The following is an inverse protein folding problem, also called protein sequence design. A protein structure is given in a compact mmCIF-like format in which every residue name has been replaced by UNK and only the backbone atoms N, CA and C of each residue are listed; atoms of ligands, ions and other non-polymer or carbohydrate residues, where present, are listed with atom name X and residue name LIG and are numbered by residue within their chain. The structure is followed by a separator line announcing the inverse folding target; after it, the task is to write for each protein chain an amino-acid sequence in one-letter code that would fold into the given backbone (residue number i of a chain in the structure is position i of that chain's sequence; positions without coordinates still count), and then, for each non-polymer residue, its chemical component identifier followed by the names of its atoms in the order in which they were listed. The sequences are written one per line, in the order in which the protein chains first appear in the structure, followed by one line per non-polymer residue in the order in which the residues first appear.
data_IF_086744726175
#
_entry.id   IF_086744726175
#
_cell.length_a   1.000
_cell.length_b   1.000
_cell.length_c   1.000
_cell.angle_alpha   90.00
_cell.angle_beta   90.00
_cell.angle_gamma   90.00
#
_symmetry.space_group_name_H-M   'P 1'
#
loop_
_entity.id
_entity.type
_entity.pdbx_description
1 polymer ?
#
# COMPACT_ATOMS: atom_id res chain seq x y z
N UNK A 1 9.75 13.99 -8.88
CA UNK A 1 9.32 12.93 -10.16
C UNK A 1 8.35 11.74 -9.73
N UNK A 2 7.59 11.92 -10.24
CA UNK A 2 6.43 11.20 -10.58
C UNK A 2 5.40 10.05 -12.09
N UNK A 3 4.89 9.56 -12.04
CA UNK A 3 4.66 8.95 -13.44
C UNK A 3 4.37 9.64 -14.43
N UNK A 4 3.82 10.63 -14.16
CA UNK A 4 4.19 11.98 -15.78
C UNK A 4 5.49 12.48 -15.84
N UNK A 5 6.14 12.69 -15.11
CA UNK A 5 7.80 12.28 -15.59
C UNK A 5 8.32 11.17 -16.68
N UNK A 6 7.73 10.08 -16.27
CA UNK A 6 8.15 8.83 -16.82
C UNK A 6 7.14 9.13 -18.42
N UNK A 7 5.78 9.19 -18.65
CA UNK A 7 5.31 9.36 -19.54
C UNK A 7 5.88 10.42 -20.23
N UNK A 8 6.52 11.50 -20.02
CA UNK A 8 7.01 12.57 -20.87
C UNK A 8 8.55 11.73 -21.37
N UNK A 9 9.31 11.08 -20.84
CA UNK A 9 10.32 10.46 -21.06
C UNK A 9 10.15 8.87 -21.87
N UNK A 10 9.20 8.69 -21.53
CA UNK A 10 8.66 7.62 -22.62
C UNK A 10 7.67 7.92 -23.93
N UNK A 11 7.36 9.25 -24.13
CA UNK A 11 6.15 10.03 -25.20
C UNK A 11 5.34 9.11 -25.02
N UNK A 12 4.41 8.31 -23.93
CA UNK A 12 3.28 7.79 -23.69
C UNK A 12 2.27 8.08 -22.98
N UNK A 13 0.83 7.75 -23.06
CA UNK A 13 0.08 8.18 -22.30
C UNK A 13 -0.46 7.07 -21.84
N UNK A 14 -0.65 6.99 -20.17
CA UNK A 14 -1.77 6.05 -19.39
C UNK A 14 -2.90 6.65 -19.12
N UNK A 15 -4.13 6.77 -19.96
CA UNK A 15 -5.37 7.38 -19.48
C UNK A 15 -5.84 6.71 -18.50
N UNK A 16 -6.38 5.61 -18.24
CA UNK A 16 -6.78 4.86 -17.05
C UNK A 16 -6.13 4.96 -16.09
N UNK A 17 -5.01 5.45 -15.53
CA UNK A 17 -3.86 5.73 -14.46
C UNK A 17 -4.04 6.80 -14.03
N UNK A 18 -4.29 7.80 -15.27
CA UNK A 18 -5.06 9.41 -15.28
C UNK A 18 -5.74 9.59 -14.28
N UNK A 19 -6.78 8.88 -15.13
CA UNK A 19 -8.33 8.65 -14.72
C UNK A 19 -8.85 8.13 -13.38
N UNK A 20 -8.47 7.21 -13.03
CA UNK A 20 -7.85 6.50 -11.90
C UNK A 20 -8.09 7.38 -10.69
N UNK A 21 -6.77 8.19 -10.88
CA UNK A 21 -6.25 9.00 -9.72
C UNK A 21 -6.79 10.41 -9.70
N UNK A 22 -7.56 11.01 -10.63
CA UNK A 22 -8.26 12.03 -11.11
C UNK A 22 -9.91 11.74 -9.96
N UNK A 23 -10.23 10.84 -10.35
CA UNK A 23 -11.35 10.29 -9.40
C UNK A 23 -11.15 10.43 -8.07
N UNK A 24 -10.04 9.41 -7.72
CA UNK A 24 -9.63 8.78 -6.33
C UNK A 24 -9.13 10.46 -5.53
N UNK A 25 -8.30 11.00 -6.09
CA UNK A 25 -8.31 12.89 -5.51
C UNK A 25 -9.41 13.27 -5.20
N UNK A 26 -10.59 13.86 -6.64
CA UNK A 26 -11.64 13.65 -6.15
C UNK A 26 -12.84 13.51 -5.04
N UNK A 27 -12.39 11.67 -4.74
CA UNK A 27 -13.34 11.39 -3.51
C UNK A 27 -12.66 11.90 -2.21
N UNK A 28 -11.22 11.71 -2.08
CA UNK A 28 -10.64 12.00 -1.13
C UNK A 28 -11.04 13.63 -0.54
N UNK A 29 -10.82 14.33 -1.78
CA UNK A 29 -11.71 15.47 -1.56
C UNK A 29 -12.86 16.53 -0.47
N UNK A 30 -14.04 15.19 -1.60
CA UNK A 30 -15.19 15.40 -0.83
C UNK A 30 -15.28 14.87 0.54
N UNK A 31 -14.45 13.80 0.54
CA UNK A 31 -14.66 13.02 2.07
C UNK A 31 -13.72 14.30 3.30
N UNK A 32 -12.79 14.81 2.41
CA UNK A 32 -12.01 15.92 3.84
C UNK A 32 -13.19 16.89 4.19
N UNK A 33 -14.28 17.63 3.14
CA UNK A 33 -15.01 18.57 2.63
C UNK A 33 -16.24 18.00 3.64
N UNK A 34 -16.67 16.91 3.64
CA UNK A 34 -17.73 16.31 4.70
C UNK A 34 -17.04 15.98 6.07
N UNK A 35 -16.01 15.60 6.23
CA UNK A 35 -15.54 15.36 7.90
C UNK A 35 -15.12 16.56 8.40
N UNK A 36 -15.23 18.06 7.58
CA UNK A 36 -14.69 19.19 7.62
C UNK A 36 -16.28 19.87 8.47
N UNK A 37 -17.10 19.64 7.89
CA UNK A 37 -18.22 20.21 8.11
C UNK A 37 -18.95 20.06 8.84
N UNK A 38 -18.89 18.64 9.39
CA UNK A 38 -19.27 17.40 10.66
C UNK A 38 -18.34 17.97 11.87
N UNK A 39 -17.25 18.71 11.81
CA UNK A 39 -16.34 18.62 12.99
C UNK A 39 -16.20 17.75 13.44
N UNK A 40 -16.49 16.63 12.87
CA UNK A 40 -15.31 15.49 13.18
C UNK A 40 -14.24 15.44 13.74
N UNK A 41 -13.68 16.29 14.51
CA UNK A 41 -12.19 16.42 14.88
C UNK A 41 -11.92 16.35 16.16
N UNK A 42 -10.71 15.26 16.20
CA UNK A 42 -9.88 15.40 17.74
C UNK A 42 -8.55 14.96 17.21
N UNK A 43 -7.64 15.75 17.93
CA UNK A 43 -6.39 15.56 17.73
C UNK A 43 -5.45 14.10 18.15
N UNK A 44 -6.39 13.05 19.08
CA UNK A 44 -6.38 11.91 19.35
C UNK A 44 -6.77 10.79 18.23
N UNK A 45 -6.97 11.64 17.21
CA UNK A 45 -7.78 10.62 16.19
C UNK A 45 -7.87 11.03 14.95
N UNK A 46 -7.78 10.01 13.77
CA UNK A 46 -7.92 10.35 12.47
C UNK A 46 -8.31 9.43 12.00
N UNK A 47 -9.29 10.28 10.60
CA UNK A 47 -10.30 9.60 9.63
C UNK A 47 -8.61 8.96 8.89
N UNK A 48 -9.04 7.38 8.13
CA UNK A 48 -7.84 7.27 7.33
C UNK A 48 -8.85 5.97 6.56
N UNK A 49 -8.73 6.44 5.40
CA UNK A 49 -8.84 5.75 3.58
C UNK A 49 -7.45 4.78 3.47
N UNK A 50 -7.64 3.98 3.07
CA UNK A 50 -6.82 2.74 2.71
C UNK A 50 -7.59 1.96 1.07
N UNK A 51 -6.53 0.98 0.86
CA UNK A 51 -7.17 0.31 -0.21
C UNK A 51 -6.48 1.28 -1.70
N UNK A 52 -7.86 1.23 -2.76
CA UNK A 52 -7.57 1.43 -3.76
C UNK A 52 -7.50 3.05 -3.90
N UNK A 53 -8.46 3.40 -3.08
CA UNK A 53 -8.58 5.25 -2.88
C UNK A 53 -7.39 5.73 -2.38
N UNK A 54 -6.71 5.01 -1.67
CA UNK A 54 -5.33 5.43 -1.04
C UNK A 54 -4.30 5.50 -2.28
N UNK A 55 -4.00 3.95 -3.14
CA UNK A 55 -3.55 4.20 -3.94
C UNK A 55 -3.74 5.39 -5.12
N UNK A 56 -4.63 5.94 -5.44
CA UNK A 56 -5.16 6.53 -6.57
C UNK A 56 -5.58 5.43 -7.44
N UNK A 57 -6.08 4.47 -6.83
CA UNK A 57 -6.41 3.47 -8.27
C UNK A 57 -8.09 3.70 -7.97
N UNK A 58 -8.91 3.65 -7.38
CA UNK A 58 -10.13 4.21 -7.15
C UNK A 58 -11.16 4.38 -8.62
N UNK A 59 -11.88 3.49 -8.63
CA UNK A 59 -13.43 3.68 -10.05
C UNK A 59 -14.70 3.58 -9.12
N UNK A 60 -15.67 4.27 -10.00
CA UNK A 60 -16.74 3.95 -9.63
C UNK A 60 -17.11 2.57 -9.57
N UNK A 61 -18.11 2.32 -8.23
CA UNK A 61 -18.01 0.88 -7.87
C UNK A 61 -16.95 -0.08 -7.12
N UNK A 62 -15.61 0.89 -6.73
CA UNK A 62 -15.01 0.37 -5.45
C UNK A 62 -15.09 0.04 -4.32
N UNK A 63 -14.63 -0.54 -3.85
CA UNK A 63 -15.16 -0.83 -1.85
C UNK A 63 -14.29 0.30 -1.56
N UNK A 64 -14.80 1.59 -0.65
CA UNK A 64 -14.28 2.61 0.18
C UNK A 64 -14.05 2.02 1.77
N UNK A 65 -12.58 1.28 1.75
CA UNK A 65 -11.72 1.07 2.67
C UNK A 65 -11.23 2.27 3.83
N UNK A 66 -11.52 1.82 4.78
CA UNK A 66 -11.48 2.77 6.11
C UNK A 66 -11.23 2.62 7.31
N UNK A 67 -10.84 3.35 8.14
CA UNK A 67 -10.43 3.23 9.70
C UNK A 67 -10.50 4.21 10.34
N UNK A 68 -11.08 4.42 11.65
CA UNK A 68 -10.48 5.26 12.42
C UNK A 68 -8.99 4.95 13.45
N UNK A 69 -8.35 5.36 13.00
CA UNK A 69 -7.37 5.50 14.48
C UNK A 69 -6.99 6.18 15.34
N UNK A 70 -7.06 6.09 16.79
CA UNK A 70 -7.16 6.44 17.92
C UNK A 70 -5.64 6.34 18.07
N UNK A 71 -5.27 7.15 18.75
CA UNK A 71 -3.78 7.80 19.31
C UNK A 71 -3.96 8.32 20.36
N UNK A 72 -4.51 7.76 21.49
CA UNK A 72 -4.84 8.82 22.79
C UNK A 72 -5.12 7.94 24.11
N UNK A 73 -5.78 8.30 24.91
CA UNK A 73 -6.53 7.94 25.73
C UNK A 73 -7.54 6.88 25.56
N UNK A 74 -8.01 6.17 26.07
CA UNK A 74 -9.56 5.20 25.72
C UNK A 74 -10.55 5.67 26.28
N UNK A 75 -11.00 6.98 25.51
CA UNK A 75 -11.98 7.91 25.98
C UNK A 75 -13.71 6.82 24.81
N UNK A 76 -14.64 6.78 26.34
CA UNK A 76 -15.96 6.24 25.48
C UNK A 76 -16.85 7.16 24.63
N UNK A 77 -16.22 8.60 24.40
CA UNK A 77 -16.39 9.17 23.05
C UNK A 77 -16.09 9.31 21.64
N UNK A 78 -15.26 8.28 21.59
CA UNK A 78 -14.67 7.49 20.37
C UNK A 78 -15.75 6.97 19.63
N UNK A 79 -16.73 6.17 20.56
CA UNK A 79 -17.93 5.38 19.92
C UNK A 79 -18.62 6.20 18.83
N UNK A 80 -19.42 6.93 19.32
CA UNK A 80 -20.37 8.01 19.18
C UNK A 80 -19.33 8.92 17.71
N UNK A 81 -18.06 9.14 17.91
CA UNK A 81 -17.62 9.84 16.67
C UNK A 81 -17.22 9.34 15.57
N UNK A 82 -16.59 7.35 15.61
CA UNK A 82 -16.48 6.21 14.60
C UNK A 82 -17.44 6.36 14.15
N UNK A 83 -19.09 6.22 14.46
CA UNK A 83 -20.70 6.26 14.22
C UNK A 83 -20.77 7.26 13.70
N UNK A 84 -20.50 8.48 14.05
CA UNK A 84 -20.88 9.98 13.00
C UNK A 84 -19.97 9.86 11.66
N UNK A 85 -18.60 9.48 11.82
CA UNK A 85 -17.88 9.30 10.82
C UNK A 85 -18.34 8.05 9.40
N UNK A 86 -19.00 7.13 10.11
CA UNK A 86 -19.24 6.03 9.37
C UNK A 86 -20.33 6.61 8.62
N UNK A 87 -21.17 7.18 8.99
CA UNK A 87 -22.39 8.04 8.58
C UNK A 87 -22.17 8.96 7.45
N UNK A 88 -21.38 9.48 7.71
CA UNK A 88 -20.72 10.59 6.74
C UNK A 88 -20.29 9.92 5.79
N UNK A 89 -19.00 9.34 5.78
CA UNK A 89 -18.84 8.48 4.75
C UNK A 89 -19.61 7.58 3.81
N UNK A 90 -20.65 6.76 4.49
CA UNK A 90 -21.45 6.15 3.80
C UNK A 90 -22.27 7.08 3.35
N UNK A 91 -22.92 8.36 3.48
CA UNK A 91 -23.45 9.79 2.84
C UNK A 91 -22.55 9.98 1.58
N UNK A 92 -21.10 10.05 1.59
CA UNK A 92 -20.45 10.59 0.59
C UNK A 92 -20.09 9.41 -0.83
N UNK A 93 -20.09 7.82 0.08
CA UNK A 93 -19.69 6.76 -0.54
C UNK A 93 -21.20 6.43 -1.85
N UNK A 94 -21.96 6.67 -1.38
CA UNK A 94 -23.67 6.83 -2.16
C UNK A 94 -23.33 8.22 -3.22
N UNK A 95 -23.05 9.14 -3.14
CA UNK A 95 -22.59 10.03 -3.81
C UNK A 95 -21.91 9.88 -4.84
N UNK A 96 -20.45 9.19 -5.05
CA UNK A 96 -19.51 8.80 -5.97
C UNK A 96 -19.85 7.50 -6.30
N UNK A 97 -20.51 6.71 -6.13
CA UNK A 97 -20.80 5.25 -6.93
C UNK A 97 -20.11 4.38 -5.77
N UNK A 98 -19.58 4.60 -4.87
CA UNK A 98 -18.50 3.58 -3.93
C UNK A 98 -19.44 2.53 -3.29
N UNK A 99 -18.91 1.53 -2.87
CA UNK A 99 -19.48 0.32 -1.97
C UNK A 99 -18.67 0.12 -0.41
N UNK A 100 -19.50 -0.05 0.43
CA UNK A 100 -19.53 -0.35 1.70
C UNK A 100 -18.21 -1.15 1.90
N UNK A 101 -16.91 -1.53 2.82
CA UNK A 101 -15.92 -2.32 3.07
C UNK A 101 -16.86 -3.32 3.34
N UNK A 102 -15.57 -4.51 3.04
CA UNK A 102 -16.24 -5.74 3.30
C UNK A 102 -16.11 -5.94 5.16
N UNK A 103 -17.26 -6.80 5.56
CA UNK A 103 -17.82 -7.10 6.35
C UNK A 103 -16.78 -7.45 7.39
N UNK A 104 -15.95 -8.61 6.76
CA UNK A 104 -14.91 -9.18 7.05
C UNK A 104 -13.59 -9.06 6.91
N UNK A 105 -13.48 -7.53 6.51
CA UNK A 105 -11.95 -7.00 6.68
C UNK A 105 -11.75 -6.35 7.83
N UNK A 106 -10.55 -6.16 7.62
CA UNK A 106 -10.04 -5.09 8.99
C UNK A 106 -10.13 -3.72 9.07
N UNK A 107 -11.38 -3.41 7.74
CA UNK A 107 -12.30 -1.93 7.80
C UNK A 107 -13.23 -1.71 8.19
N UNK A 108 -13.53 -0.51 8.21
CA UNK A 108 -14.82 0.35 8.58
C UNK A 108 -15.51 -0.21 10.11
N UNK A 109 -14.06 -0.15 10.88
CA UNK A 109 -13.87 0.34 12.64
C UNK A 109 -13.15 0.76 12.64
N UNK A 110 -12.87 1.06 14.48
CA UNK A 110 -11.83 1.41 15.15
C UNK A 110 -10.12 0.44 15.19
N UNK A 111 -9.25 1.22 14.86
CA UNK A 111 -7.73 1.17 15.37
C UNK A 111 -6.95 1.36 16.44
N UNK A 112 -6.13 1.42 17.11
CA UNK A 112 -5.83 1.42 18.35
C UNK A 112 -4.05 1.59 18.02
N UNK A 113 -3.67 2.71 18.05
CA UNK A 113 -2.01 3.13 17.83
C UNK A 113 -1.25 1.90 18.83
N UNK A 114 -1.98 1.48 19.94
CA UNK A 114 -0.76 0.65 20.79
C UNK A 114 -0.85 -0.94 20.23
N UNK A 115 -1.57 -1.56 19.15
CA UNK A 115 -1.74 -2.48 18.28
C UNK A 115 -0.84 -2.62 17.82
N UNK A 116 -0.71 -1.56 16.85
CA UNK A 116 0.28 -1.14 15.88
C UNK A 116 1.68 -0.82 15.69
N UNK A 117 1.90 -0.28 17.03
CA UNK A 117 3.35 0.03 17.40
C UNK A 117 3.92 -0.59 18.53
N UNK A 118 3.07 -0.97 19.91
CA UNK A 118 3.73 -1.83 20.78
C UNK A 118 3.94 -3.23 20.71
N UNK A 119 2.86 -4.14 19.92
CA UNK A 119 3.12 -5.41 19.92
C UNK A 119 3.95 -5.71 18.93
N UNK A 120 4.62 -4.71 17.83
CA UNK A 120 6.05 -5.07 17.14
C UNK A 120 6.97 -5.97 17.58
N UNK A 121 7.19 -7.17 17.03
CA UNK A 121 7.84 -8.73 17.67
C UNK A 121 7.61 -9.01 18.41
N UNK A 122 6.05 -8.28 19.42
CA UNK A 122 5.90 -9.52 20.85
C UNK A 122 5.07 -10.86 20.17
N UNK A 123 4.84 -11.46 21.20
CA UNK A 123 3.69 -12.56 21.37
C UNK A 123 2.17 -12.09 20.99
N UNK A 124 1.93 -11.09 21.20
CA UNK A 124 0.59 -10.68 20.38
C UNK A 124 0.18 -9.81 18.93
N UNK A 125 1.58 -9.86 18.84
CA UNK A 125 1.77 -9.67 16.87
C UNK A 125 0.87 -9.91 15.85
N UNK A 126 -0.12 -10.05 16.27
CA UNK A 126 -0.85 -10.44 15.05
C UNK A 126 -0.96 -10.51 13.77
N UNK A 127 -1.20 -11.63 12.33
CA UNK A 127 -1.43 -11.11 11.49
C UNK A 127 -1.89 -9.45 11.40
N UNK A 128 -3.46 -9.56 12.01
CA UNK A 128 -4.24 -8.34 11.88
C UNK A 128 -3.29 -7.50 11.87
N UNK A 129 -2.65 -7.17 13.33
CA UNK A 129 -1.75 -5.76 13.68
C UNK A 129 -0.78 -5.49 12.60
N UNK A 130 0.64 -6.68 12.18
CA UNK A 130 0.95 -6.72 11.11
C UNK A 130 0.19 -6.13 9.64
N UNK A 131 -1.02 -6.74 9.35
CA UNK A 131 -1.52 -5.72 7.91
C UNK A 131 -2.15 -4.55 8.26
N UNK A 132 -2.84 -4.50 9.35
CA UNK A 132 -2.82 -3.26 9.16
C UNK A 132 -1.79 -2.24 9.36
N UNK A 133 -0.45 -2.11 10.24
CA UNK A 133 0.22 -1.72 10.23
C UNK A 133 0.65 -1.60 8.50
N UNK A 134 1.09 -2.37 8.28
CA UNK A 134 1.71 -2.39 6.80
C UNK A 134 1.02 -1.51 5.79
N UNK A 135 -0.50 -2.23 5.65
CA UNK A 135 -1.20 -0.89 5.12
C UNK A 135 -1.35 0.26 5.35
N UNK A 136 -0.92 0.81 6.67
CA UNK A 136 -1.21 2.19 7.01
C UNK A 136 0.61 2.86 6.47
N UNK A 137 1.67 1.88 6.41
CA UNK A 137 2.45 2.64 6.11
C UNK A 137 2.63 2.52 4.04
N UNK A 138 1.89 1.37 3.49
CA UNK A 138 2.00 1.18 2.41
C UNK A 138 0.77 1.82 1.37
N UNK A 139 -0.27 2.24 1.72
CA UNK A 139 -1.69 2.01 1.01
C UNK A 139 -2.68 3.41 2.11
N UNK A 140 -1.78 3.85 3.23
CA UNK A 140 -2.52 5.42 3.37
C UNK A 140 -2.84 6.36 3.47
N UNK A 141 -3.99 6.94 2.95
CA UNK A 141 -4.67 8.48 3.44
C UNK A 141 -5.12 8.95 4.26
N UNK A 142 -4.38 10.02 4.68
CA UNK A 142 -5.30 10.56 6.22
C UNK A 142 -6.55 11.80 5.14
N UNK A 143 -7.51 11.67 6.05
CA UNK A 143 -8.52 12.26 5.88
C UNK A 143 -8.83 13.58 6.88
N UNK A 144 -8.70 15.01 6.36
CA UNK A 144 -9.13 16.33 7.02
C UNK A 144 -7.76 16.01 7.81
N UNK A 145 -7.73 16.76 9.13
CA UNK A 145 -6.86 16.67 9.84
C UNK A 145 -5.94 15.40 10.62
N UNK A 146 -5.02 14.95 10.42
CA UNK A 146 -4.41 13.63 10.31
C UNK A 146 -2.85 13.66 11.46
N UNK A 147 -3.21 13.86 12.52
CA UNK A 147 -2.22 14.40 13.36
C UNK A 147 -2.06 12.61 14.00
N UNK A 148 -2.89 12.28 14.36
CA UNK A 148 -2.66 10.96 15.42
C UNK A 148 -2.42 9.55 14.32
N UNK A 149 -2.36 9.85 13.00
CA UNK A 149 -1.49 9.23 12.03
C UNK A 149 -0.69 9.31 11.57
N UNK A 150 0.23 10.49 11.73
CA UNK A 150 1.56 11.24 11.49
C UNK A 150 2.25 10.76 12.89
N UNK A 151 1.85 10.70 14.20
CA UNK A 151 2.51 10.25 15.26
C UNK A 151 2.47 8.80 14.81
N UNK A 152 1.67 8.43 14.60
CA UNK A 152 1.52 6.70 14.52
C UNK A 152 2.69 6.19 13.82
N UNK A 153 2.53 6.57 12.49
CA UNK A 153 3.56 6.30 11.36
C UNK A 153 4.93 6.54 12.08
N UNK A 154 5.16 7.77 12.43
CA UNK A 154 6.44 7.77 12.49
C UNK A 154 6.77 7.16 13.75
N UNK A 155 5.86 6.87 14.80
CA UNK A 155 6.11 5.84 15.93
C UNK A 155 6.48 4.32 15.23
N UNK A 156 5.62 3.90 14.68
CA UNK A 156 5.73 2.72 13.25
C UNK A 156 7.48 2.51 13.12
N UNK A 157 7.91 3.41 11.73
CA UNK A 157 9.38 3.55 11.98
C UNK A 157 10.09 3.64 12.59
N UNK A 158 10.08 4.13 13.39
CA UNK A 158 10.93 4.72 14.82
C UNK A 158 11.14 3.12 15.47
N UNK A 159 10.30 2.11 15.87
CA UNK A 159 10.31 1.20 16.50
C UNK A 159 11.02 0.08 15.89
N UNK A 160 11.18 0.02 14.16
CA UNK A 160 11.43 -0.69 13.45
C UNK A 160 13.06 -0.17 13.01
N UNK A 161 13.12 0.99 12.80
CA UNK A 161 15.15 1.59 13.09
C UNK A 161 15.63 1.54 13.89
N UNK A 162 14.92 1.25 15.71
CA UNK A 162 15.49 1.29 16.48
C UNK A 162 15.83 -0.24 17.04
N UNK A 163 15.05 -1.18 16.31
CA UNK A 163 15.15 -2.40 16.70
C UNK A 163 16.28 -3.08 15.88
N UNK A 164 16.61 -2.50 14.07
CA UNK A 164 17.52 -2.41 13.22
C UNK A 164 19.17 -1.58 14.03
N UNK A 165 19.06 -0.68 14.35
CA UNK A 165 20.27 -0.11 15.17
C UNK A 165 20.63 -1.24 16.48
N UNK A 166 19.78 -1.46 17.04
CA UNK A 166 20.25 -2.44 18.45
C UNK A 166 20.96 -3.51 17.85
N UNK A 167 20.77 -4.36 16.90
CA UNK A 167 20.82 -5.46 16.12
C UNK A 167 22.05 -6.02 15.02
N UNK A 168 22.07 -4.22 14.61
CA UNK A 168 23.57 -4.08 13.58
C UNK A 168 24.90 -3.64 15.20
N UNK A 169 24.74 -3.07 15.89
CA UNK A 169 25.31 -2.70 16.75
C UNK A 169 26.95 -4.11 16.50
N UNK A 170 27.60 -3.44 16.14
CA UNK A 170 29.04 -5.10 16.32
C UNK A 170 29.07 -5.37 15.04
N UNK A 171 28.21 -5.78 14.05
CA UNK A 171 28.28 -6.15 12.91
C UNK A 171 28.88 -4.84 12.10
N UNK A 172 30.53 -5.00 11.63
CA UNK A 172 30.77 -4.52 10.36
C UNK A 172 30.57 -4.64 9.24
N UNK A 173 29.88 -3.31 8.24
CA UNK A 173 30.19 -3.19 7.02
C UNK A 173 28.48 -3.92 6.27
N UNK A 174 27.60 -4.18 7.63
CA UNK A 174 26.53 -4.34 7.35
C UNK A 174 25.58 -3.38 6.32
N UNK A 175 24.20 -4.03 5.26
CA UNK A 175 23.97 -2.89 4.19
C UNK A 175 22.69 -1.98 5.66
N UNK A 176 23.06 -0.87 4.58
CA UNK A 176 21.77 0.24 5.19
C UNK A 176 20.51 -0.47 4.68
N UNK A 177 20.18 -1.63 5.37
CA UNK A 177 18.26 -2.20 4.59
C UNK A 177 17.91 -2.33 6.13
N UNK A 178 16.71 -1.97 6.21
CA UNK A 178 15.59 -1.82 7.34
C UNK A 178 15.36 -3.30 7.20
N UNK A 179 16.10 -3.71 8.25
CA UNK A 179 15.79 -5.04 7.92
C UNK A 179 14.45 -5.96 8.34
N UNK A 180 14.04 -5.10 9.86
CA UNK A 180 13.05 -5.70 10.73
C UNK A 180 11.34 -5.22 9.80
N UNK A 181 11.31 -3.96 9.36
CA UNK A 181 10.29 -3.55 8.03
C UNK A 181 9.95 -4.39 7.20
N UNK A 182 11.76 -4.90 6.33
CA UNK A 182 11.76 -5.74 5.37
C UNK A 182 10.73 -6.48 5.59
N UNK A 183 11.19 -7.62 6.52
CA UNK A 183 10.58 -8.81 7.10
C UNK A 183 9.08 -8.77 7.16
N UNK A 184 8.74 -7.86 7.80
CA UNK A 184 7.01 -7.83 7.92
C UNK A 184 6.62 -7.19 6.64
N UNK A 185 7.18 -6.25 6.01
CA UNK A 185 6.63 -6.67 4.51
C UNK A 185 6.49 -7.54 3.94
N UNK A 186 7.37 -8.63 3.58
CA UNK A 186 7.44 -10.06 3.03
C UNK A 186 6.37 -11.19 3.90
N UNK A 187 6.51 -10.90 4.89
CA UNK A 187 5.33 -11.42 5.99
C UNK A 187 3.96 -11.04 5.29
N UNK A 188 3.49 -9.85 5.09
CA UNK A 188 2.56 -9.32 5.01
C UNK A 188 2.37 -9.72 3.41
N UNK A 189 3.00 -9.67 2.29
CA UNK A 189 3.13 -10.35 1.17
C UNK A 189 2.56 -12.18 1.00
N UNK A 190 3.11 -12.41 2.46
CA UNK A 190 2.74 -13.75 2.49
C UNK A 190 1.86 -14.39 2.82
N UNK A 191 1.10 -13.29 4.05
CA UNK A 191 -0.15 -13.54 4.37
C UNK A 191 -1.61 -13.20 3.78
N UNK A 192 -1.20 -12.48 2.79
CA UNK A 192 -2.40 -11.81 1.72
C UNK A 192 -2.52 -12.86 0.93
N UNK A 193 -1.14 -13.80 0.01
CA UNK A 193 -1.56 -14.93 -0.86
C UNK A 193 -2.08 -15.93 0.54
N UNK A 194 -1.73 -16.14 1.84
CA UNK A 194 -2.29 -17.54 2.19
C UNK A 194 -3.77 -17.23 2.63
N UNK A 195 -4.44 -15.66 3.00
CA UNK A 195 -5.93 -15.54 3.28
C UNK A 195 -6.52 -15.21 1.55
N UNK A 196 -5.78 -14.95 0.74
CA UNK A 196 -6.69 -15.60 -0.54
C UNK A 196 -6.97 -16.62 -0.72
N UNK A 197 -6.39 -17.75 -0.38
CA UNK A 197 -6.05 -18.82 -0.62
C UNK A 197 -7.45 -19.51 0.61
N UNK A 198 -7.52 -19.38 1.48
CA UNK A 198 -8.62 -19.24 2.89
C UNK A 198 -9.53 -18.50 2.65
N UNK A 199 -9.61 -17.70 1.81
CA UNK A 199 -11.15 -17.07 1.31
C UNK A 199 -12.16 -17.90 0.13
N UNK A 200 -11.22 -18.69 -1.16
CA UNK A 200 -11.79 -19.22 -1.82
C UNK A 200 -12.63 -20.36 -1.16
N UNK A 201 -12.45 -20.59 0.10
CA UNK A 201 -12.72 -21.51 0.77
C UNK A 201 -13.95 -21.48 1.77
N UNK A 202 -13.81 -20.32 2.18
CA UNK A 202 -14.69 -19.76 2.97
C UNK A 202 -15.94 -19.00 1.87
N UNK A 203 -15.79 -18.30 1.04
CA UNK A 203 -16.74 -17.85 -0.17
C UNK A 203 -17.15 -18.76 -0.98
N UNK A 204 -16.91 -20.26 -1.04
CA UNK A 204 -17.45 -21.36 -2.21
C UNK A 204 -17.14 -20.49 -3.15
N UNK A 205 -15.73 -20.02 -3.51
CA UNK A 205 -15.01 -19.60 -4.69
C UNK A 205 -16.09 -17.80 -5.25
N UNK A 206 -16.53 -17.76 -4.83
CA UNK A 206 -17.53 -16.26 -4.77
C UNK A 206 -16.73 -15.08 -5.16
N UNK A 207 -16.31 -14.54 -6.31
CA UNK A 207 -15.45 -13.07 -6.68
C UNK A 207 -13.70 -13.93 -6.39
N UNK A 208 -13.32 -14.50 -6.61
CA UNK A 208 -11.89 -15.44 -6.84
C UNK A 208 -11.64 -14.81 -7.73
N UNK A 209 -12.06 -14.63 -9.09
CA UNK A 209 -11.30 -14.27 -10.17
C UNK A 209 -10.85 -12.57 -10.00
N UNK A 210 -11.68 -11.79 -9.22
CA UNK A 210 -11.25 -10.29 -9.25
C UNK A 210 -10.48 -10.37 -7.85
N UNK A 211 -10.42 -11.09 -7.46
CA UNK A 211 -9.46 -11.21 -5.98
C UNK A 211 -7.77 -11.54 -6.40
N UNK A 212 -8.16 -12.73 -7.34
CA UNK A 212 -6.60 -13.21 -8.23
C UNK A 212 -6.13 -12.21 -8.82
N UNK A 213 -6.94 -11.49 -9.85
CA UNK A 213 -6.69 -9.66 -10.76
C UNK A 213 -5.70 -9.40 -9.54
N UNK A 214 -6.99 -8.68 -8.85
CA UNK A 214 -6.16 -7.64 -7.58
C UNK A 214 -5.12 -8.04 -6.83
N UNK A 215 -4.90 -9.62 -6.50
CA UNK A 215 -3.80 -9.75 -6.38
C UNK A 215 -2.38 -10.04 -7.22
N UNK A 216 -2.71 -10.05 -7.98
CA UNK A 216 -1.29 -10.25 -9.13
C UNK A 216 -1.14 -9.10 -9.78
N UNK A 217 -1.84 -7.68 -9.43
CA UNK A 217 -1.80 -6.43 -10.38
C UNK A 217 -1.38 -5.41 -8.58
N UNK A 218 -2.12 -4.70 -7.76
CA UNK A 218 -2.51 -3.64 -7.45
C UNK A 218 -1.65 -4.18 -6.20
N UNK A 219 -2.28 -5.48 -5.26
CA UNK A 219 -1.50 -6.16 -4.48
C UNK A 219 0.49 -5.88 -4.71
N UNK A 220 0.99 -6.65 -5.55
CA UNK A 220 2.24 -6.91 -6.41
C UNK A 220 2.74 -5.54 -6.25
N UNK A 221 2.04 -4.29 -6.39
CA UNK A 221 2.60 -3.10 -7.31
C UNK A 221 3.17 -2.39 -5.54
N UNK A 222 2.30 -2.64 -4.48
CA UNK A 222 2.12 -2.09 -3.42
C UNK A 222 3.61 -2.99 -2.70
N UNK A 223 3.50 -4.16 -2.88
CA UNK A 223 4.44 -5.01 -2.18
C UNK A 223 5.90 -4.41 -2.76
N UNK A 224 6.02 -4.34 -4.23
CA UNK A 224 7.17 -3.45 -4.78
C UNK A 224 7.63 -1.96 -4.33
N UNK A 225 6.47 -1.30 -4.12
CA UNK A 225 7.20 -0.01 -3.50
C UNK A 225 7.80 0.04 -2.23
N UNK A 226 7.00 -0.90 -1.23
CA UNK A 226 7.85 -1.34 0.23
C UNK A 226 9.16 -2.35 0.15
N UNK A 227 9.42 -2.97 -0.67
CA UNK A 227 10.70 -3.21 -0.43
C UNK A 227 11.78 -2.39 -1.58
N UNK A 228 10.96 -1.43 -2.38
CA UNK A 228 12.17 -0.16 -2.56
C UNK A 228 12.14 0.92 -1.73
N UNK A 229 11.62 1.01 -0.49
CA UNK A 229 11.48 2.00 0.37
C UNK A 229 12.61 1.50 1.21
N UNK A 230 12.58 -0.17 1.14
CA UNK A 230 13.71 -0.71 2.65
C UNK A 230 15.32 -0.52 1.33
N UNK A 231 15.21 -0.69 -0.26
CA UNK A 231 16.32 -1.18 -0.75
C UNK A 231 17.12 0.48 -0.83
N UNK A 232 15.86 1.64 -1.16
CA UNK A 232 16.36 2.86 -1.50
C UNK A 232 17.24 3.43 -0.16
N UNK A 233 17.16 3.34 1.02
CA UNK A 233 17.57 2.74 2.23
C UNK A 233 19.45 2.82 2.12
N UNK A 234 19.58 1.68 1.32
CA UNK A 234 20.89 1.44 0.76
C UNK A 234 21.44 1.83 -0.42
N UNK A 235 20.80 2.30 -1.67
CA UNK A 235 20.84 2.18 -2.49
C UNK A 235 21.29 3.65 -2.97
N UNK A 236 20.32 4.72 -1.98
CA UNK A 236 20.14 6.47 -1.97
C UNK A 236 20.57 7.12 -0.83
N UNK A 237 20.08 6.44 -0.22
CA UNK A 237 20.19 7.27 1.65
C UNK A 237 21.48 6.01 2.47
N UNK A 238 22.43 6.04 1.83
CA UNK A 238 23.42 4.92 2.69
C UNK A 238 23.72 5.71 4.31
N UNK A 239 24.43 6.79 3.46
CA UNK A 239 24.95 7.91 4.47
C UNK A 239 24.37 8.24 5.46
N UNK A 240 22.79 8.73 5.03
CA UNK A 240 21.92 9.20 5.97
C UNK A 240 21.58 8.14 7.40
N UNK A 241 21.13 6.78 6.63
CA UNK A 241 20.85 5.74 7.41
C UNK A 241 22.44 5.33 8.37
N UNK A 242 23.39 4.99 8.03
CA UNK A 242 24.51 5.12 8.92
C UNK A 242 24.94 5.96 9.94
N UNK A 243 24.66 7.01 9.70
CA UNK A 243 24.61 8.97 10.57
C UNK A 243 23.63 8.28 11.23
N UNK A 244 22.62 8.21 10.98
CA UNK A 244 21.06 8.01 12.44
C UNK A 244 20.96 6.70 13.26
N UNK A 245 21.80 6.01 12.53
CA UNK A 245 21.40 4.51 12.94
C UNK A 245 23.19 4.28 14.14
N UNK A 246 24.03 4.44 13.65
CA UNK A 246 25.29 4.12 13.83
C UNK A 246 26.42 5.11 14.45
N UNK A 247 25.81 6.46 14.23
CA UNK A 247 26.32 7.39 14.44
C UNK A 247 27.04 7.76 15.78
N UNK A 248 27.58 8.70 16.40
CA UNK A 248 27.75 8.66 18.07
C UNK A 248 26.64 9.28 18.95
N UNK A 249 25.40 9.78 18.14
CA UNK A 249 24.19 9.79 19.18
C UNK A 249 23.35 9.27 17.94
N UNK A 250 22.58 8.11 18.44
CA UNK A 250 21.55 7.30 17.81
C UNK A 250 19.93 8.38 17.40
N UNK A 251 19.93 8.69 16.43
CA UNK A 251 18.48 9.75 15.91
C UNK A 251 18.36 9.36 14.73
N UNK A 252 17.19 8.89 14.95
CA UNK A 252 16.04 8.01 13.44
C UNK A 252 15.05 9.20 12.94
N UNK A 253 15.34 10.22 13.60
CA UNK A 253 14.09 11.37 13.23
C UNK A 253 14.55 11.70 11.89
N UNK A 254 15.78 12.10 11.53
CA UNK A 254 16.19 12.62 9.77
C UNK A 254 15.33 11.21 9.05
N UNK A 255 15.87 9.97 9.49
CA UNK A 255 15.37 9.08 8.57
C UNK A 255 14.32 8.94 8.56
N UNK A 256 13.47 8.92 9.59
CA UNK A 256 11.86 9.31 9.68
C UNK A 256 11.31 10.18 8.39
N UNK A 257 12.09 10.90 8.69
CA UNK A 257 11.20 11.67 7.58
C UNK A 257 11.40 12.18 6.33
N UNK A 258 12.71 11.49 6.07
CA UNK A 258 12.99 10.85 4.62
C UNK A 258 11.71 9.92 4.24
N UNK A 259 11.60 9.01 4.94
CA UNK A 259 10.87 7.48 4.51
C UNK A 259 9.84 7.89 4.89
N UNK A 260 8.73 9.26 5.39
CA UNK A 260 7.65 9.32 5.57
C UNK A 260 7.33 10.30 4.07
N UNK A 261 8.48 11.30 3.92
CA UNK A 261 8.20 12.32 2.57
C UNK A 261 8.27 11.23 1.38
N UNK A 262 9.52 10.57 1.19
CA UNK A 262 9.38 10.18 -0.05
C UNK A 262 9.06 8.50 -0.14
N UNK A 263 8.24 8.09 0.63
CA UNK A 263 7.54 6.82 0.34
C UNK A 263 6.25 6.74 0.91
N UNK A 264 6.34 7.18 2.44
CA UNK A 264 5.18 6.49 3.00
C UNK A 264 3.76 7.41 2.91
N UNK A 265 4.22 8.74 2.36
CA UNK A 265 3.28 9.78 1.87
C UNK A 265 3.18 9.76 0.10
N UNK A 266 3.52 8.82 -0.33
CA UNK A 266 3.57 8.58 -1.84
C UNK A 266 3.10 7.62 -2.86
N UNK A 267 2.40 7.99 -3.29
CA UNK A 267 1.37 6.74 -4.28
C UNK A 267 2.57 5.45 -4.77
N UNK A 268 2.03 4.25 -4.24
CA UNK A 268 2.71 3.04 -5.12
C UNK A 268 3.44 3.36 -5.96
N UNK A 269 2.56 3.89 -7.55
CA UNK A 269 2.87 4.31 -8.68
C UNK A 269 3.80 4.95 -8.99
N UNK A 270 3.80 6.29 -8.02
CA UNK A 270 4.92 7.49 -8.24
C UNK A 270 6.33 6.96 -7.83
N UNK A 271 6.41 5.81 -6.61
CA UNK A 271 7.33 5.46 -5.99
C UNK A 271 7.95 4.39 -7.41
N UNK A 272 7.53 3.12 -7.84
CA UNK A 272 8.09 2.15 -8.96
C UNK A 272 8.03 3.27 -10.15
N UNK A 273 7.46 4.37 -10.58
CA UNK A 273 8.00 4.99 -11.66
C UNK A 273 9.07 6.02 -11.65
N UNK A 274 9.52 6.46 -10.51
CA UNK A 274 10.61 6.85 -10.33
C UNK A 274 11.97 5.82 -10.56
N UNK A 275 11.91 4.72 -9.43
CA UNK A 275 12.62 3.49 -9.29
C UNK A 275 13.15 3.34 -11.06
N UNK A 276 12.05 2.91 -12.09
CA UNK A 276 12.72 2.40 -12.69
C UNK A 276 12.55 3.52 -13.88
N UNK A 277 12.49 4.75 -13.84
CA UNK A 277 13.18 6.30 -14.59
C UNK A 277 14.87 5.90 -14.04
N UNK A 278 14.88 5.81 -12.88
CA UNK A 278 16.59 5.91 -12.51
C UNK A 278 17.51 4.83 -12.25
N UNK A 279 16.15 3.36 -12.78
CA UNK A 279 17.30 2.33 -12.75
C UNK A 279 16.97 1.34 -13.49
N UNK A 280 15.85 1.49 -14.02
CA UNK A 280 15.29 0.87 -14.61
C UNK A 280 14.94 0.93 -16.26
N UNK A 281 15.34 -0.08 -17.54
CA UNK A 281 15.51 -0.25 -18.69
C UNK A 281 14.09 0.51 -19.28
N UNK A 282 14.11 1.24 -20.85
CA UNK A 282 12.83 1.95 -21.26
C UNK A 282 11.66 0.88 -21.78
N UNK A 283 12.25 -0.42 -22.20
CA UNK A 283 11.33 -1.47 -22.66
C UNK A 283 10.59 -2.02 -21.59
N UNK A 284 11.43 -2.32 -19.87
CA UNK A 284 10.31 -2.72 -19.26
C UNK A 284 9.80 -1.99 -17.79
N UNK A 285 9.98 -0.68 -18.23
CA UNK A 285 9.17 0.32 -18.03
C UNK A 285 7.59 0.46 -18.70
N UNK A 286 7.80 0.06 -19.65
CA UNK A 286 6.93 0.78 -20.70
C UNK A 286 5.68 -0.91 -20.83
N UNK A 287 6.34 -1.71 -20.61
CA UNK A 287 5.38 -3.04 -20.79
C UNK A 287 4.81 -3.33 -19.09
N UNK A 288 5.90 -2.40 -17.98
CA UNK A 288 4.87 -2.45 -16.70
C UNK A 288 4.10 -1.51 -16.54
N UNK A 289 4.06 -0.32 -17.12
CA UNK A 289 2.83 0.55 -16.94
C UNK A 289 2.00 0.52 -18.14
N UNK A 290 2.10 0.38 -18.90
CA UNK A 290 1.22 -0.48 -20.14
C UNK A 290 0.37 -1.18 -19.62
N UNK A 291 0.76 -2.76 -19.17
CA UNK A 291 0.15 -3.78 -18.58
C UNK A 291 -0.92 -3.37 -17.03
N UNK A 292 -0.31 -2.10 -16.39
CA UNK A 292 -1.02 -1.72 -15.32
C UNK A 292 -1.89 -0.70 -16.10
N UNK A 293 -2.23 0.10 -16.95
CA UNK A 293 -3.00 0.89 -17.28
C UNK A 293 -4.12 0.11 -17.64
N UNK A 294 -4.49 -0.93 -18.55
CA UNK A 294 -4.99 -2.15 -18.98
C UNK A 294 -5.53 -2.55 -17.97
N UNK A 295 -4.99 -2.94 -16.90
CA UNK A 295 -5.74 -3.23 -15.73
C UNK A 295 -6.73 -2.66 -15.03
N UNK A 296 -6.28 -1.34 -15.14
CA UNK A 296 -7.03 0.17 -14.59
C UNK A 296 -8.57 0.29 -15.36
N UNK A 297 -8.38 0.18 -16.97
CA UNK A 297 -8.62 0.88 -17.91
C UNK A 297 -9.92 -0.79 -17.44
N UNK A 298 -9.68 -2.11 -17.32
CA UNK A 298 -10.97 -3.27 -17.21
C UNK A 298 -11.51 -2.86 -15.72
N UNK A 299 -10.79 -2.67 -14.88
CA UNK A 299 -11.16 -2.09 -13.40
C UNK A 299 -12.14 -1.08 -13.55
N UNK A 300 -12.24 -0.38 -14.58
CA UNK A 300 -13.20 0.71 -14.69
C UNK A 300 -14.50 0.83 -15.42
N UNK A 301 -14.20 -0.21 -15.84
CA UNK A 301 -15.51 -1.15 -16.54
C UNK A 301 -16.45 -2.39 -15.66
N UNK A 302 -17.45 -1.59 -15.40
CA UNK A 302 -18.57 -2.56 -14.69
C UNK A 302 -18.48 -3.31 -14.85
N UNK A 303 -19.41 -4.38 -16.38
CA UNK A 303 -19.88 -4.99 -16.72
C UNK A 303 -18.74 -6.10 -16.49
N UNK A 304 -17.19 -5.68 -16.64
CA UNK A 304 -16.16 -6.64 -16.69
C UNK A 304 -15.81 -6.62 -15.19
N UNK A 305 -15.92 -6.30 -14.14
CA UNK A 305 -16.27 -6.43 -12.58
C UNK A 305 -17.07 -6.71 -12.14
N UNK A 306 -18.26 -7.14 -12.87
CA UNK A 306 -19.18 -7.82 -12.09
C UNK A 306 -19.18 -9.16 -12.56
N UNK A 307 -18.67 -9.70 -13.93
CA UNK A 307 -18.53 -10.60 -14.91
C UNK A 307 -17.14 -11.31 -13.67
N UNK A 308 -16.29 -10.73 -13.16
CA UNK A 308 -15.46 -11.25 -12.56
C UNK A 308 -15.16 -11.70 -10.97
N UNK A 309 -16.70 -10.92 -10.48
CA UNK A 309 -17.08 -10.93 -9.02
C UNK A 309 -18.37 -12.18 -9.32
N UNK A 310 -18.82 -12.50 -10.40
CA UNK A 310 -19.40 -14.17 -10.48
C UNK A 310 -19.00 -15.47 -11.19
N UNK A 311 -17.25 -15.01 -11.61
CA UNK A 311 -17.24 -16.30 -12.22
C UNK A 311 -16.04 -16.88 -11.30
N UNK A 312 -16.62 -18.22 -10.99
CA UNK A 312 -15.95 -19.18 -10.05
C UNK A 312 -14.53 -19.64 -10.80
N UNK A 313 -13.92 -20.51 -9.37
CA UNK A 313 -12.59 -21.01 -9.77
C UNK A 313 -12.62 -21.91 -11.38
N UNK A 314 -13.69 -22.71 -11.30
CA UNK A 314 -13.99 -23.74 -11.98
C UNK A 314 -14.22 -23.60 -13.32
N UNK A 315 -14.89 -22.45 -13.93
CA UNK A 315 -15.33 -21.57 -14.78
C UNK A 315 -14.46 -20.49 -15.42
N UNK A 316 -13.42 -20.65 -14.46
CA UNK A 316 -12.53 -19.33 -14.72
C UNK A 316 -11.36 -19.24 -15.68
N UNK A 317 -10.88 -20.85 -16.33
CA UNK A 317 -10.42 -21.40 -17.44
C UNK A 317 -10.49 -21.15 -18.73
N UNK A 318 -12.06 -20.75 -18.99
CA UNK A 318 -12.68 -20.75 -20.20
C UNK A 318 -13.63 -19.50 -21.10
N UNK A 319 -13.23 -18.58 -19.32
CA UNK A 319 -13.30 -17.31 -19.15
C UNK A 319 -12.68 -16.30 -20.09
N UNK A 320 -13.16 -16.02 -21.41
CA UNK A 320 -11.85 -14.98 -22.66
C UNK A 320 -11.66 -14.06 -21.60
N UNK A 321 -11.71 -13.01 -20.36
CA UNK A 321 -12.20 -11.72 -20.00
C UNK A 321 -10.98 -12.12 -19.23
N UNK A 322 -11.41 -12.98 -18.17
CA UNK A 322 -10.35 -13.49 -17.17
C UNK A 322 -9.20 -13.72 -17.29
N UNK A 323 -8.56 -14.44 -19.05
CA UNK A 323 -7.88 -15.53 -20.13
C UNK A 323 -6.98 -13.62 -20.26
N UNK A 324 -7.40 -12.67 -20.80
CA UNK A 324 -7.03 -11.88 -21.50
C UNK A 324 -6.21 -10.97 -20.03
N UNK A 325 -6.79 -10.72 -18.94
CA UNK A 325 -6.26 -10.02 -17.67
C UNK A 325 -5.33 -10.79 -17.13
N UNK A 326 -5.42 -12.16 -16.85
CA UNK A 326 -4.22 -12.90 -16.61
C UNK A 326 -2.90 -13.22 -17.17
N UNK A 327 -2.75 -13.16 -18.76
CA UNK A 327 -2.08 -12.75 -19.79
C UNK A 327 -1.19 -11.68 -19.56
N UNK A 328 -2.19 -10.27 -19.35
CA UNK A 328 -1.88 -9.02 -18.73
C UNK A 328 -0.92 -9.06 -17.68
N UNK A 329 -1.47 -9.61 -16.56
CA UNK A 329 -0.92 -10.18 -15.43
C UNK A 329 0.77 -10.48 -15.27
N UNK A 330 0.57 -11.50 -16.43
CA UNK A 330 1.68 -11.90 -16.62
C UNK A 330 3.26 -11.28 -17.43
N UNK A 331 2.71 -10.43 -18.10
CA UNK A 331 3.04 -9.20 -19.04
C UNK A 331 4.23 -8.08 -17.29
N UNK A 332 3.15 -7.94 -16.46
CA UNK A 332 3.29 -7.51 -15.79
C UNK A 332 4.07 -7.79 -15.18
N UNK A 333 4.54 -8.87 -14.65
CA UNK A 333 4.69 -9.83 -13.54
C UNK A 333 6.45 -10.00 -13.98
N UNK A 334 6.07 -10.27 -15.27
CA UNK A 334 7.70 -10.27 -16.32
C UNK A 334 8.58 -9.04 -16.16
N UNK A 335 8.10 -8.19 -16.38
CA UNK A 335 8.83 -6.47 -16.25
C UNK A 335 8.93 -6.25 -14.89
N UNK A 336 7.91 -6.34 -13.81
CA UNK A 336 8.50 -6.55 -12.71
C UNK A 336 9.91 -7.69 -12.10
N UNK A 337 9.76 -8.56 -12.47
CA UNK A 337 11.05 -9.39 -12.12
C UNK A 337 12.46 -8.87 -13.36
N UNK A 338 11.96 -8.43 -14.49
CA UNK A 338 13.54 -7.90 -14.97
C UNK A 338 13.55 -6.97 -14.61
N UNK A 339 12.90 -5.85 -14.07
CA UNK A 339 13.39 -4.61 -12.80
C UNK A 339 14.11 -4.87 -12.02
N UNK A 340 13.50 -6.04 -10.92
CA UNK A 340 14.05 -6.56 -9.71
C UNK A 340 15.87 -7.50 -10.07
N UNK A 341 15.83 -8.61 -11.13
CA UNK A 341 16.68 -9.44 -11.60
C UNK A 341 17.76 -9.34 -12.46
N UNK A 342 17.21 -8.08 -13.39
CA UNK A 342 18.04 -8.01 -14.73
C UNK A 342 18.66 -6.25 -15.38
N UNK A 343 17.82 -5.95 -14.21
CA UNK A 343 17.93 -4.32 -15.04
C UNK A 343 18.86 -3.65 -14.19
N UNK A 344 19.37 -3.97 -13.09
CA UNK A 344 20.17 -2.97 -12.36
C UNK A 344 20.88 -4.47 -11.38
N UNK A 345 21.88 -4.48 -11.52
CA UNK A 345 23.00 -5.47 -10.57
C UNK A 345 22.83 -5.03 -8.96
N UNK A 346 22.71 -3.73 -8.62
CA UNK A 346 22.87 -3.96 -7.46
C UNK A 346 21.63 -4.33 -6.35
N UNK A 347 20.19 -3.76 -7.25
CA UNK A 347 18.80 -3.62 -6.95
C UNK A 347 18.63 -5.46 -7.27
N UNK A 348 19.55 -6.10 -7.94
CA UNK A 348 19.47 -7.97 -8.09
C UNK A 348 20.19 -8.32 -6.94
N UNK A 349 21.43 -7.86 -6.60
CA UNK A 349 22.17 -8.53 -5.40
C UNK A 349 21.12 -7.89 -3.92
N UNK A 350 20.75 -7.00 -3.31
CA UNK A 350 19.66 -6.64 -2.56
C UNK A 350 18.95 -7.50 -2.81
N UNK A 351 17.77 -8.07 -3.95
CA UNK A 351 16.99 -9.07 -3.77
C UNK A 351 17.17 -10.51 -3.57
N UNK A 352 18.85 -10.75 -4.02
CA UNK A 352 18.99 -12.31 -3.94
C UNK A 352 19.38 -12.26 -2.15
N UNK A 353 19.70 -10.86 -1.65
CA UNK A 353 20.62 -10.90 -0.47
C UNK A 353 19.43 -11.14 0.70
N UNK A 354 18.25 -10.56 0.42
CA UNK A 354 17.10 -10.05 1.32
C UNK A 354 15.88 -10.37 1.30
N UNK A 355 15.40 -10.85 0.16
CA UNK A 355 13.94 -11.30 -0.54
C UNK A 355 13.77 -12.47 -0.67
N UNK A 356 14.72 -13.12 -0.63
CA UNK A 356 14.47 -14.64 -0.73
C UNK A 356 15.33 -15.65 0.23
N UNK A 357 15.78 -14.94 1.43
CA UNK A 357 16.25 -15.65 2.68
C UNK A 357 15.75 -14.55 3.87
#
# INVERSE_FOLDING_TARGET
MSIEGLQAKLGLEWNAIKEARAFSQKAVMQLSSAIERERLKSSETSLIVLGSLAREECVPGSDLDWTVLIDGRVDPQHVPLAQNIRDTIQAVAAELGLQKPSPRGPFGDMVFSHDVVHAIGGEDDTNRNTTIRILLLLESVGIGKSEARQRVLTNILRRYLEEDAYFASGIPKSRAVPRFLLNDIIRYWRTIAVDFASKRRELAGEGWALRNIKLRMSRKLMFMSGVLMCFDCEMKHREQFEKCLFGPETNTLPLIELLLTDYVNCNPLDICARAFLERGKTETAREFFNAYDIFLSEMSDESVRSRLKELDYNAASDDSEFQNLRTNSHAFQKAALSFFFSDNEQLKALSQEYALF
#
